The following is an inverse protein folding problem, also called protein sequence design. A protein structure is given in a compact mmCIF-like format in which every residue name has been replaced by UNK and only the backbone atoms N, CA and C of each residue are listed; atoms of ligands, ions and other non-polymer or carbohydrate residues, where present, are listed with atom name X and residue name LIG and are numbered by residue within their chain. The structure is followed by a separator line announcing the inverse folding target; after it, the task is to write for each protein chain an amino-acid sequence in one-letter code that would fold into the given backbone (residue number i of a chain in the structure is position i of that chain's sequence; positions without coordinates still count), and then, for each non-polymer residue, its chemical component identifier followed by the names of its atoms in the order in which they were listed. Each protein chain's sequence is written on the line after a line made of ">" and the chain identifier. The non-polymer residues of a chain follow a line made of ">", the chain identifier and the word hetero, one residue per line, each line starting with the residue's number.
data_IF_130331692306
#
_entry.id   IF_130331692306
#
_cell.length_a   1.000
_cell.length_b   1.000
_cell.length_c   1.000
_cell.angle_alpha   90.00
_cell.angle_beta   90.00
_cell.angle_gamma   90.00
#
_symmetry.space_group_name_H-M   'P 1'
#
loop_
_entity.id
_entity.type
_entity.pdbx_description
1 polymer ?
#
# COMPACT_ATOMS: atom_id res chain seq x y z
N UNK A 1 -24.48 32.08 -28.96
CA UNK A 1 -24.27 30.38 -29.41
C UNK A 1 -25.74 30.13 -29.49
N UNK A 2 -25.60 29.11 -31.14
CA UNK A 2 -26.91 28.52 -31.07
C UNK A 2 -27.78 27.23 -30.06
N UNK A 3 -28.99 27.12 -30.05
CA UNK A 3 -29.17 26.25 -28.88
C UNK A 3 -28.70 24.55 -29.54
N UNK A 4 -28.22 24.30 -30.54
CA UNK A 4 -27.82 22.76 -30.55
C UNK A 4 -26.33 23.05 -30.28
N UNK A 5 -25.45 24.09 -29.96
CA UNK A 5 -24.65 24.47 -29.67
C UNK A 5 -23.94 23.87 -28.52
N UNK A 6 -25.18 24.40 -27.70
CA UNK A 6 -25.00 24.48 -25.92
C UNK A 6 -25.16 22.87 -25.71
N UNK A 7 -26.17 22.86 -26.15
CA UNK A 7 -27.04 20.65 -26.06
C UNK A 7 -25.32 19.87 -26.20
N UNK A 8 -24.96 20.32 -27.20
CA UNK A 8 -23.46 19.31 -27.78
C UNK A 8 -22.40 19.68 -26.67
N UNK A 9 -21.91 20.74 -26.10
CA UNK A 9 -21.26 21.18 -25.12
C UNK A 9 -21.36 20.45 -24.03
N UNK A 10 -22.76 20.31 -23.09
CA UNK A 10 -23.14 19.83 -22.16
C UNK A 10 -23.38 18.59 -22.38
N UNK A 11 -23.36 18.22 -23.35
CA UNK A 11 -23.17 16.48 -23.69
C UNK A 11 -21.41 16.18 -23.49
N UNK A 12 -21.21 16.96 -24.37
CA UNK A 12 -18.90 16.52 -24.32
C UNK A 12 -18.68 16.39 -22.18
N UNK A 13 -19.31 17.71 -21.64
CA UNK A 13 -19.27 18.11 -20.54
C UNK A 13 -19.43 16.79 -19.61
N UNK A 14 -21.05 16.09 -20.08
CA UNK A 14 -21.17 15.14 -18.73
C UNK A 14 -20.69 13.90 -19.34
N UNK A 15 -19.77 13.60 -20.43
CA UNK A 15 -19.24 12.52 -21.24
C UNK A 15 -18.01 12.78 -20.25
N UNK A 16 -17.16 13.87 -20.27
CA UNK A 16 -15.44 14.07 -19.71
C UNK A 16 -15.60 13.84 -18.12
N UNK A 17 -17.01 14.23 -17.36
CA UNK A 17 -16.88 14.10 -15.94
C UNK A 17 -17.66 12.56 -15.71
N UNK A 18 -18.03 11.91 -16.53
CA UNK A 18 -18.32 10.41 -15.90
C UNK A 18 -17.16 9.64 -16.50
N UNK A 19 -16.13 10.32 -17.53
CA UNK A 19 -15.13 9.66 -17.54
C UNK A 19 -13.85 9.80 -15.99
N UNK A 20 -13.49 11.16 -16.06
CA UNK A 20 -13.17 11.23 -14.78
C UNK A 20 -13.67 10.63 -13.19
N UNK A 21 -14.53 10.26 -13.41
CA UNK A 21 -15.47 9.97 -12.36
C UNK A 21 -14.94 8.53 -12.36
N UNK A 22 -14.96 7.35 -13.21
CA UNK A 22 -14.71 6.33 -13.66
C UNK A 22 -13.07 6.53 -13.64
N UNK A 23 -12.40 6.85 -13.92
CA UNK A 23 -10.99 6.68 -13.75
C UNK A 23 -10.57 7.10 -12.05
N UNK A 24 -11.39 8.01 -11.10
CA UNK A 24 -11.62 8.35 -9.76
C UNK A 24 -11.64 6.99 -9.02
N UNK A 25 -13.16 6.10 -9.30
CA UNK A 25 -13.63 5.20 -8.27
C UNK A 25 -13.14 3.97 -8.84
N UNK A 26 -12.41 3.81 -10.04
CA UNK A 26 -11.50 2.37 -10.17
C UNK A 26 -9.99 2.41 -9.13
N UNK A 27 -9.51 3.87 -8.95
CA UNK A 27 -8.21 4.02 -8.02
C UNK A 27 -9.19 3.84 -6.84
N UNK A 28 -10.11 3.96 -6.18
CA UNK A 28 -10.65 4.06 -5.05
C UNK A 28 -11.44 2.53 -4.83
N UNK A 29 -10.50 1.29 -5.61
CA UNK A 29 -10.41 0.14 -4.64
C UNK A 29 -9.08 0.16 -4.11
N UNK A 30 -9.43 0.82 -3.22
CA UNK A 30 -8.09 0.90 -1.76
C UNK A 30 -8.73 0.12 -0.83
N UNK A 31 -7.61 -1.23 -1.24
CA UNK A 31 -8.05 -2.35 -0.30
C UNK A 31 -7.43 -2.37 0.85
N UNK A 32 -9.04 -2.30 1.83
CA UNK A 32 -8.97 -1.30 3.33
C UNK A 32 -7.33 -0.98 3.55
N UNK A 33 -6.92 0.20 3.03
CA UNK A 33 -5.62 0.54 3.07
C UNK A 33 -5.58 1.96 4.27
N UNK A 34 -6.33 1.66 4.90
CA UNK A 34 -6.80 2.84 6.04
C UNK A 34 -6.76 1.77 7.67
N UNK A 35 -7.02 0.50 7.58
CA UNK A 35 -6.78 -0.49 8.83
C UNK A 35 -5.60 -0.14 9.40
N UNK A 36 -5.47 0.05 10.62
CA UNK A 36 -4.38 0.07 11.28
C UNK A 36 -4.33 -2.08 11.12
N UNK A 37 -2.45 -2.36 11.16
CA UNK A 37 -2.25 -3.73 11.72
C UNK A 37 -2.53 -4.63 12.93
N UNK A 38 -3.11 -5.23 13.16
CA UNK A 38 -3.66 -5.95 14.45
C UNK A 38 -2.82 -5.83 15.36
N UNK A 39 -2.68 -6.18 16.77
CA UNK A 39 -1.54 -5.62 17.79
C UNK A 39 -0.76 -6.61 17.91
N UNK A 40 -0.96 -8.21 17.58
CA UNK A 40 -0.07 -9.19 17.53
C UNK A 40 0.36 -9.62 15.73
N UNK A 41 0.62 -9.68 15.02
CA UNK A 41 0.96 -10.35 13.88
C UNK A 41 2.09 -10.84 13.36
N UNK A 42 2.18 -11.57 12.67
CA UNK A 42 3.33 -12.76 11.57
C UNK A 42 4.72 -12.40 12.25
N UNK A 43 4.94 -10.96 12.30
CA UNK A 43 6.62 -10.42 13.06
C UNK A 43 6.66 -10.57 14.33
N UNK A 44 5.70 -11.13 15.66
CA UNK A 44 5.94 -11.77 16.58
C UNK A 44 6.34 -12.65 16.53
N UNK A 45 6.19 -13.34 15.59
CA UNK A 45 6.53 -14.87 15.73
C UNK A 45 8.00 -15.14 15.36
N UNK A 46 8.88 -13.65 14.64
CA UNK A 46 10.29 -14.04 14.46
C UNK A 46 10.86 -13.15 15.31
N UNK A 47 12.04 -13.66 16.70
CA UNK A 47 12.11 -12.84 17.20
C UNK A 47 13.29 -11.61 16.45
N UNK A 48 12.92 -10.45 16.89
CA UNK A 48 13.65 -9.20 16.31
C UNK A 48 12.96 -8.88 15.50
N UNK A 49 12.09 -9.31 14.53
CA UNK A 49 11.83 -9.09 13.01
C UNK A 49 10.55 -8.16 13.08
N UNK A 50 10.06 -7.13 13.74
CA UNK A 50 9.52 -6.06 14.34
C UNK A 50 10.52 -4.66 13.83
N UNK A 51 11.56 -5.08 14.95
CA UNK A 51 12.78 -3.63 15.16
C UNK A 51 13.72 -3.91 13.58
N UNK A 52 13.71 -5.31 12.96
CA UNK A 52 14.10 -5.19 11.65
C UNK A 52 13.32 -4.62 10.44
N UNK A 53 11.99 -4.60 10.91
CA UNK A 53 11.23 -3.93 9.99
C UNK A 53 11.05 -2.13 9.75
N UNK A 54 11.07 -1.83 11.28
CA UNK A 54 11.29 -0.45 11.99
C UNK A 54 12.65 0.27 11.30
N UNK A 55 13.59 -0.60 11.19
CA UNK A 55 14.81 0.01 10.80
C UNK A 55 15.12 -0.21 9.27
N UNK A 56 14.20 -0.92 8.34
CA UNK A 56 14.16 -1.01 7.20
C UNK A 56 12.93 -0.01 6.49
N UNK A 57 12.27 0.67 7.87
CA UNK A 57 11.57 2.13 6.93
C UNK A 57 12.09 3.40 7.27
N UNK A 58 13.51 3.25 7.42
CA UNK A 58 14.63 4.10 7.50
C UNK A 58 15.75 3.65 6.66
N UNK A 59 15.56 2.45 5.37
CA UNK A 59 16.13 2.35 4.74
C UNK A 59 17.26 1.19 5.14
N UNK A 60 17.70 1.20 6.34
CA UNK A 60 18.67 0.11 7.18
C UNK A 60 17.70 -0.83 7.01
N UNK A 61 18.03 -2.09 5.86
CA UNK A 61 17.46 -3.25 6.00
C UNK A 61 18.89 -4.37 6.54
N UNK A 62 19.66 -3.67 6.96
CA UNK A 62 21.07 -5.14 7.38
C UNK A 62 20.27 -6.03 8.35
N UNK A 63 19.62 -6.12 9.00
CA UNK A 63 19.29 -6.57 10.17
C UNK A 63 17.87 -7.52 9.67
N UNK A 64 17.01 -7.17 8.41
CA UNK A 64 16.29 -7.85 7.74
C UNK A 64 16.69 -9.51 7.12
N UNK A 65 15.88 -10.52 7.82
CA UNK A 65 16.11 -11.85 7.82
C UNK A 65 15.24 -12.37 6.92
N UNK A 66 15.99 -13.44 6.00
CA UNK A 66 14.54 -14.14 4.87
C UNK A 66 13.27 -14.67 5.62
N UNK A 67 13.81 -15.53 6.73
CA UNK A 67 12.31 -15.78 7.92
C UNK A 67 11.34 -14.51 8.24
N UNK A 68 12.04 -13.31 8.33
CA UNK A 68 11.38 -12.11 9.08
C UNK A 68 10.33 -11.50 7.88
N UNK A 69 11.33 -11.78 6.21
CA UNK A 69 10.28 -11.37 5.11
C UNK A 69 8.72 -11.93 5.05
N UNK A 70 9.14 -13.32 4.89
CA UNK A 70 7.97 -14.90 5.22
C UNK A 70 7.16 -14.08 5.82
N UNK A 71 7.74 -13.51 6.90
CA UNK A 71 6.51 -12.89 8.00
C UNK A 71 6.03 -11.66 7.71
N UNK A 72 6.72 -10.93 7.19
CA UNK A 72 6.30 -9.69 6.06
C UNK A 72 5.41 -10.00 5.15
N UNK A 73 5.38 -11.11 4.47
CA UNK A 73 4.82 -11.28 3.52
C UNK A 73 3.34 -11.98 3.77
N UNK A 74 3.01 -12.42 5.03
CA UNK A 74 1.88 -12.85 5.66
C UNK A 74 0.91 -11.73 6.31
N UNK A 75 1.33 -10.82 6.18
CA UNK A 75 0.90 -9.39 6.80
C UNK A 75 -0.18 -9.48 5.70
N UNK A 76 -1.57 -9.05 6.26
CA UNK A 76 -2.18 -8.44 5.60
C UNK A 76 -1.83 -6.92 5.25
N UNK A 77 -2.89 -6.15 3.73
CA UNK A 77 -2.87 -5.04 3.33
C UNK A 77 -3.34 -3.77 4.35
N UNK A 78 -2.34 -3.21 5.51
CA UNK A 78 -2.45 -2.95 6.81
C UNK A 78 -1.44 -1.45 6.70
N UNK A 79 -1.90 -0.81 7.86
CA UNK A 79 -0.77 0.45 8.52
C UNK A 79 -0.51 0.10 9.24
N UNK A 80 0.95 -0.36 9.29
CA UNK A 80 1.79 -0.58 10.41
C UNK A 80 2.75 0.69 10.95
N UNK A 81 2.68 0.46 12.38
CA UNK A 81 2.68 1.57 13.08
C UNK A 81 4.00 1.03 13.75
N UNK A 82 5.08 1.64 13.01
CA UNK A 82 6.45 1.86 13.06
C UNK A 82 7.32 2.57 13.88
N UNK A 83 6.79 3.91 14.36
CA UNK A 83 7.15 4.73 15.69
C UNK A 83 5.40 5.61 15.69
N UNK A 84 5.72 5.75 16.89
CA UNK A 84 4.58 6.83 17.47
C UNK A 84 4.25 7.47 16.36
N UNK A 85 4.55 8.17 15.65
CA UNK A 85 4.33 9.41 14.49
C UNK A 85 4.56 8.55 13.40
N UNK A 86 4.70 7.51 13.08
CA UNK A 86 4.93 6.87 12.09
C UNK A 86 4.19 5.48 11.58
N UNK A 87 3.62 5.40 10.61
CA UNK A 87 2.69 4.32 10.43
C UNK A 87 3.02 4.34 8.71
N UNK A 88 3.31 2.85 8.14
CA UNK A 88 3.38 2.68 6.51
C UNK A 88 2.74 1.40 6.41
N UNK A 89 2.51 1.82 5.13
CA UNK A 89 1.56 0.12 4.35
C UNK A 89 2.72 -0.76 4.36
N UNK A 90 1.78 -1.65 4.65
CA UNK A 90 2.65 -3.36 4.44
C UNK A 90 3.00 -3.46 3.51
N UNK A 91 2.77 -3.19 2.47
CA UNK A 91 2.97 -3.12 0.81
C UNK A 91 4.71 -2.84 0.80
N UNK A 92 4.96 -1.56 1.32
CA UNK A 92 6.43 -0.87 1.38
C UNK A 92 7.26 -1.88 1.96
N UNK A 93 7.03 -2.58 2.69
CA UNK A 93 7.66 -3.89 3.73
C UNK A 93 8.11 -4.93 2.71
N UNK A 94 6.89 -5.48 2.13
CA UNK A 94 6.92 -6.30 1.36
C UNK A 94 7.74 -6.15 -0.23
N UNK A 95 7.85 -4.98 -0.59
CA UNK A 95 8.82 -4.42 -1.82
C UNK A 95 9.88 -4.56 -1.71
N UNK A 96 10.49 -3.72 -0.07
CA UNK A 96 11.91 -4.41 0.59
C UNK A 96 12.20 -5.58 0.26
N UNK A 97 11.22 -6.86 0.69
CA UNK A 97 11.74 -7.73 1.16
C UNK A 97 11.91 -8.36 -0.13
N UNK A 98 11.00 -8.13 -1.35
CA UNK A 98 11.46 -8.55 -2.62
C UNK A 98 13.26 -8.43 -3.51
N UNK A 99 13.30 -6.48 -3.14
CA UNK A 99 14.65 -6.13 -3.76
C UNK A 99 15.67 -6.32 -2.56
N UNK A 100 15.54 -6.80 -1.82
CA UNK A 100 16.45 -7.47 -0.33
C UNK A 100 16.73 -9.09 -0.93
N UNK A 101 16.21 -9.78 -1.67
CA UNK A 101 15.71 -10.96 -1.48
C UNK A 101 15.32 -11.50 -2.57
N UNK A 102 16.08 -11.45 -3.96
CA UNK A 102 15.59 -11.60 -5.14
C UNK A 102 15.25 -13.01 -5.19
N UNK A 103 14.80 -13.61 -5.98
CA UNK A 103 14.49 -14.89 -6.42
C UNK A 103 13.72 -15.95 -5.18
N UNK A 104 13.42 -15.19 -4.02
CA UNK A 104 12.63 -16.07 -3.25
C UNK A 104 11.69 -16.20 -3.78
N UNK A 105 11.12 -17.39 -3.90
CA UNK A 105 9.65 -18.00 -3.30
C UNK A 105 9.46 -17.42 -1.72
N UNK A 106 9.53 -16.68 -1.25
CA UNK A 106 9.30 -16.00 -0.44
C UNK A 106 7.58 -15.88 -0.24
#
# INVERSE_FOLDING_TARGET
>A
MKPQQIKVMFFLLAVISALIVQILGVQNVQPNTTLLCPKKTALDTVAGCFEAVKLASGNDTRLLTRECCQAVKALPECLLIVYPTRALNTLIFKAICVKKFPGSTL
#
